data_IF_204970102781
#
_entry.id   IF_204970102781
#
_cell.length_a   1.000
_cell.length_b   1.000
_cell.length_c   1.000
_cell.angle_alpha   90.00
_cell.angle_beta   90.00
_cell.angle_gamma   90.00
#
_symmetry.space_group_name_H-M   'P 1'
#
loop_
_entity.id
_entity.type
_entity.pdbx_description
1 polymer ?
#
# COMPACT_ATOMS: atom_id res chain seq x y z
N UNK A 1 9.80 -3.11 -15.23
CA UNK A 1 8.26 -2.70 -14.89
C UNK A 1 8.47 -1.98 -13.47
N UNK A 2 6.77 -1.32 -12.92
CA UNK A 2 6.92 -1.15 -11.77
C UNK A 2 6.95 -2.03 -10.52
N UNK A 3 7.86 -1.81 -9.87
CA UNK A 3 7.73 -2.28 -8.43
C UNK A 3 6.36 -1.83 -7.52
N UNK A 4 5.88 -2.83 -7.22
CA UNK A 4 4.96 -2.43 -6.02
C UNK A 4 5.67 -3.90 -4.67
N UNK A 5 5.64 -2.18 -3.40
CA UNK A 5 4.90 -2.66 -2.36
C UNK A 5 4.00 -3.27 -1.40
N UNK A 6 3.68 -4.04 -0.75
CA UNK A 6 2.45 -4.63 -0.69
C UNK A 6 2.43 -5.26 0.80
N UNK A 7 1.69 -4.93 1.48
CA UNK A 7 1.31 -5.71 2.87
C UNK A 7 -0.35 -6.38 2.63
N UNK A 8 0.17 -7.78 2.36
CA UNK A 8 -1.08 -8.66 2.42
C UNK A 8 -1.58 -8.96 3.85
N UNK A 9 -2.47 -10.14 3.84
CA UNK A 9 -3.18 -10.94 4.75
C UNK A 9 -2.98 -12.53 4.27
N UNK A 10 -2.14 -13.31 4.89
CA UNK A 10 -2.29 -14.42 4.71
C UNK A 10 -3.28 -15.56 4.84
N UNK A 11 -4.13 -16.58 4.32
CA UNK A 11 -5.12 -17.26 4.87
C UNK A 11 -4.60 -17.60 6.17
N UNK A 12 -3.61 -17.68 6.32
CA UNK A 12 -3.13 -18.29 7.91
C UNK A 12 -3.36 -17.26 8.95
N UNK A 13 -3.67 -16.39 8.12
CA UNK A 13 -3.89 -14.68 9.22
C UNK A 13 -2.76 -14.03 9.25
N UNK A 14 -1.74 -14.66 9.06
CA UNK A 14 -0.30 -14.24 9.03
C UNK A 14 -0.24 -12.63 7.89
N UNK A 15 0.18 -11.66 8.59
CA UNK A 15 0.79 -10.33 7.43
C UNK A 15 2.15 -10.64 6.64
N UNK A 16 1.90 -10.46 5.55
CA UNK A 16 3.21 -10.56 4.58
C UNK A 16 3.67 -9.55 4.05
N UNK A 17 4.68 -8.93 3.68
CA UNK A 17 5.38 -7.80 3.21
C UNK A 17 6.07 -8.61 2.17
N UNK A 18 5.99 -7.75 1.03
CA UNK A 18 6.50 -8.66 -0.58
C UNK A 18 6.32 -7.30 -1.20
N UNK A 19 7.48 -7.73 -2.54
CA UNK A 19 7.16 -6.41 -3.44
C UNK A 19 6.88 -7.27 -4.85
N UNK A 20 6.18 -6.37 -5.71
CA UNK A 20 5.24 -7.17 -7.03
C UNK A 20 5.66 -6.70 -8.25
N UNK A 21 5.93 -6.81 -9.17
CA UNK A 21 6.13 -6.26 -10.36
C UNK A 21 4.36 -6.17 -11.56
N UNK A 22 4.40 -5.02 -11.01
CA UNK A 22 2.82 -4.45 -11.73
C UNK A 22 2.95 -3.39 -12.55
N UNK A 23 2.27 -3.17 -13.86
CA UNK A 23 2.12 -1.94 -14.80
C UNK A 23 1.10 -0.48 -13.89
N UNK A 24 0.07 -0.79 -12.32
CA UNK A 24 -0.19 -0.18 -12.01
C UNK A 24 -1.12 -0.81 -10.56
N UNK A 25 -1.62 -0.13 -10.10
CA UNK A 25 -1.24 -0.74 -8.65
C UNK A 25 -3.05 -1.64 -8.58
N UNK A 26 -3.58 -1.43 -9.53
CA UNK A 26 -4.97 -2.37 -9.64
C UNK A 26 -4.36 -3.61 -10.13
N UNK A 27 -3.41 -3.96 -10.91
CA UNK A 27 -2.61 -5.41 -11.21
C UNK A 27 -1.83 -5.56 -10.43
N UNK A 28 -1.13 -4.82 -9.47
CA UNK A 28 -0.60 -5.44 -8.05
C UNK A 28 -1.60 -6.07 -7.39
N UNK A 29 -2.85 -5.71 -6.86
CA UNK A 29 -3.90 -5.99 -6.04
C UNK A 29 -4.42 -7.45 -6.75
N UNK A 30 -4.42 -7.63 -8.23
CA UNK A 30 -5.22 -8.67 -8.60
C UNK A 30 -3.74 -9.95 -8.28
N UNK A 31 -2.56 -9.25 -8.81
CA UNK A 31 -1.36 -10.27 -8.83
C UNK A 31 -1.35 -10.73 -7.48
N UNK A 32 -1.26 -9.82 -6.42
CA UNK A 32 -1.66 -10.34 -4.82
C UNK A 32 -2.77 -11.49 -4.65
N UNK A 33 -3.60 -11.01 -5.21
CA UNK A 33 -5.24 -12.19 -5.12
C UNK A 33 -4.90 -13.56 -5.80
N UNK A 34 -4.46 -13.28 -6.75
CA UNK A 34 -4.19 -14.99 -7.42
C UNK A 34 -3.30 -15.44 -6.41
N UNK A 35 -2.15 -15.00 -5.60
CA UNK A 35 -1.46 -15.82 -4.95
C UNK A 35 -1.95 -16.32 -3.29
N UNK A 36 -3.28 -15.75 -3.38
CA UNK A 36 -4.63 -16.52 -2.42
C UNK A 36 -4.32 -14.94 -1.14
N UNK A 37 -3.68 -14.35 -1.31
CA UNK A 37 -3.11 -13.22 0.16
C UNK A 37 -4.42 -11.81 0.05
N UNK A 38 -4.59 -11.81 0.29
CA UNK A 38 -5.79 -10.52 0.91
C UNK A 38 -4.91 -9.32 1.54
N UNK A 39 -5.18 -8.57 -0.12
CA UNK A 39 -4.19 -7.38 0.31
C UNK A 39 -4.90 -6.07 1.33
N UNK A 40 -3.76 -5.81 2.25
CA UNK A 40 -4.53 -4.46 2.65
C UNK A 40 -3.66 -3.29 2.09
N UNK A 41 -2.47 -3.14 2.10
CA UNK A 41 -1.87 -1.98 1.74
C UNK A 41 -1.16 -2.36 0.45
N UNK A 42 -1.53 -1.56 -0.56
CA UNK A 42 -0.01 -1.91 -1.82
C UNK A 42 0.50 -0.19 -2.47
N UNK A 43 1.88 0.35 -2.48
CA UNK A 43 1.98 1.49 -2.88
C UNK A 43 2.91 0.84 -3.41
N UNK A 44 3.41 2.04 -4.19
CA UNK A 44 4.65 1.95 -5.65
C UNK A 44 6.01 2.48 -4.57
N UNK A 45 7.21 1.44 -5.26
CA UNK A 45 8.19 1.40 -4.63
C UNK A 45 9.00 3.04 -5.11
N UNK A 46 8.63 4.36 -4.22
CA UNK A 46 9.21 5.85 -4.25
C UNK A 46 7.83 6.45 -4.21
N UNK A 47 6.78 5.89 -3.98
CA UNK A 47 4.88 6.66 -3.39
C UNK A 47 5.63 6.36 -1.81
N UNK A 48 6.51 6.75 -0.81
CA UNK A 48 6.89 7.14 0.05
C UNK A 48 5.60 7.60 0.56
N UNK A 49 4.44 7.37 0.79
CA UNK A 49 3.51 7.91 2.31
C UNK A 49 3.50 9.98 1.83
N UNK A 50 3.01 10.32 1.42
CA UNK A 50 3.12 11.76 1.58
C UNK A 50 2.04 11.87 3.14
N UNK A 51 3.13 11.81 4.28
CA UNK A 51 2.60 12.03 5.61
C UNK A 51 1.65 13.13 5.71
N UNK A 52 0.54 12.31 6.63
CA UNK A 52 -0.91 12.84 6.88
C UNK A 52 -0.41 14.40 6.94
N UNK A 53 -0.95 15.13 6.15
CA UNK A 53 -1.66 16.87 6.06
C UNK A 53 -1.97 16.90 7.56
N UNK A 54 -1.18 17.19 8.67
CA UNK A 54 -1.65 17.78 10.15
C UNK A 54 -2.61 19.05 9.43
N UNK A 55 -3.36 18.62 9.47
CA UNK A 55 -4.02 20.38 9.02
C UNK A 55 -4.40 20.30 10.69
N UNK A 56 -3.37 21.82 10.78
CA UNK A 56 -3.50 22.85 11.90
C UNK A 56 -4.59 23.59 11.62
N UNK A 57 -5.39 22.96 11.68
CA UNK A 57 -6.53 24.00 11.68
C UNK A 57 -7.37 24.60 13.65
N UNK A 58 -5.94 24.71 13.97
CA UNK A 58 -6.70 25.72 14.96
C UNK A 58 -5.41 26.55 15.38
N UNK A 59 -5.56 28.04 15.28
CA UNK A 59 -4.58 29.13 15.79
C UNK A 59 -4.15 29.99 14.72
N UNK A 60 -5.10 31.06 14.50
CA UNK A 60 -4.76 31.98 14.73
C UNK A 60 -5.88 33.57 15.22
N UNK A 61 -5.65 34.29 16.32
CA UNK A 61 -6.10 35.09 16.83
C UNK A 61 -6.11 36.72 16.82
N UNK A 62 -7.34 36.85 16.06
CA UNK A 62 -7.11 38.43 16.05
C UNK A 62 -8.39 38.70 17.32
#
# INVERSE_FOLDING_TARGET
MPVYNFQAKATDGKFVKGEVDAANEAEARVKIRAQKMIPIKVAARGSEESKGSKIKLFGDKV
#
